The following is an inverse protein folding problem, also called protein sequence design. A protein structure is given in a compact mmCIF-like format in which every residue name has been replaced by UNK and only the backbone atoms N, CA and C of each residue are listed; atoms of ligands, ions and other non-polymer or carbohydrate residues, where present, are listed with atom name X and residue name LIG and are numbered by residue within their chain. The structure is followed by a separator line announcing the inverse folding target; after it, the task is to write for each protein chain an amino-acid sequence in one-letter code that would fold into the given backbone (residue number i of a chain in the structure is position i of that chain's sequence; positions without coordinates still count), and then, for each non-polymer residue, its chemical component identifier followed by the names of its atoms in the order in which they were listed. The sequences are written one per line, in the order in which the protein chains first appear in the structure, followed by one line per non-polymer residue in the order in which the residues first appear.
data_IF_779600003673
#
_entry.id   IF_779600003673
#
_cell.length_a   1.000
_cell.length_b   1.000
_cell.length_c   1.000
_cell.angle_alpha   90.00
_cell.angle_beta   90.00
_cell.angle_gamma   90.00
#
_symmetry.space_group_name_H-M   'P 1'
#
loop_
_entity.id
_entity.type
_entity.pdbx_description
1 polymer ?
#
# COMPACT_ATOMS: atom_id res chain seq x y z
N UNK A 1 -71.85 10.37 42.57
CA UNK A 1 -70.32 10.59 42.20
C UNK A 1 -69.45 9.36 42.31
N UNK A 2 -69.82 8.60 43.06
CA UNK A 2 -68.39 7.42 43.56
C UNK A 2 -68.18 6.48 42.54
N UNK A 3 -69.45 5.42 41.96
CA UNK A 3 -69.16 5.16 40.71
C UNK A 3 -68.39 5.32 39.53
N UNK A 4 -68.66 6.53 38.85
CA UNK A 4 -67.53 6.80 37.84
C UNK A 4 -66.08 7.42 38.81
N UNK A 5 -65.66 7.07 39.27
CA UNK A 5 -64.41 7.30 40.40
C UNK A 5 -63.74 5.81 40.56
N UNK A 6 -64.86 5.03 40.48
CA UNK A 6 -64.25 3.35 40.31
C UNK A 6 -63.82 2.74 39.40
N UNK A 7 -64.62 3.38 38.28
CA UNK A 7 -64.44 2.81 37.13
C UNK A 7 -63.42 3.51 35.82
N UNK A 8 -62.88 4.61 36.43
CA UNK A 8 -61.85 5.04 35.87
C UNK A 8 -60.50 4.38 37.02
N UNK A 9 -60.62 4.36 38.05
CA UNK A 9 -59.60 3.29 38.78
C UNK A 9 -58.90 2.32 38.57
N UNK A 10 -60.25 1.09 38.02
CA UNK A 10 -60.15 0.00 37.37
C UNK A 10 -59.68 0.08 35.88
N UNK A 11 -60.20 1.14 35.30
CA UNK A 11 -59.60 1.32 33.90
C UNK A 11 -58.15 1.63 34.13
N UNK A 12 -57.96 2.57 35.12
CA UNK A 12 -56.14 2.92 34.79
C UNK A 12 -55.15 1.30 35.83
N UNK A 13 -56.02 0.66 36.48
CA UNK A 13 -54.96 -0.62 37.08
C UNK A 13 -54.68 -1.34 35.61
N UNK A 14 -56.16 -1.59 34.83
CA UNK A 14 -56.42 -2.46 33.17
C UNK A 14 -55.50 -1.95 32.58
N UNK A 15 -55.18 -0.63 32.23
CA UNK A 15 -53.70 0.23 31.40
C UNK A 15 -52.55 0.53 32.44
N UNK A 16 -52.72 -0.38 33.49
CA UNK A 16 -51.11 -0.13 34.01
C UNK A 16 -50.77 -1.69 33.79
N UNK A 17 -51.66 -2.77 34.31
CA UNK A 17 -51.15 -4.01 33.96
C UNK A 17 -51.21 -4.65 32.39
N UNK A 18 -51.52 -3.62 31.40
CA UNK A 18 -51.48 -4.00 30.07
C UNK A 18 -50.37 -3.25 29.45
N UNK A 19 -49.52 -1.61 30.13
CA UNK A 19 -48.68 -1.31 30.00
C UNK A 19 -47.31 -2.63 30.64
N UNK A 20 -47.32 -3.15 31.93
CA UNK A 20 -46.40 -3.47 32.45
C UNK A 20 -46.22 -4.88 31.95
N UNK A 21 -47.25 -5.36 31.34
CA UNK A 21 -47.23 -6.65 30.17
C UNK A 21 -46.63 -6.51 29.08
N UNK A 22 -46.73 -5.20 28.63
CA UNK A 22 -46.11 -4.85 27.28
C UNK A 22 -44.76 -4.76 27.62
N UNK A 23 -44.37 -4.31 28.55
CA UNK A 23 -43.05 -3.62 28.86
C UNK A 23 -42.55 -5.72 29.83
N UNK A 24 -42.87 -6.36 29.78
CA UNK A 24 -41.74 -7.62 30.64
C UNK A 24 -42.39 -9.15 29.59
N UNK A 25 -42.65 -8.43 28.24
CA UNK A 25 -42.52 -9.12 27.40
C UNK A 25 -41.30 -10.22 27.23
N UNK A 26 -40.62 -11.10 26.78
CA UNK A 26 -39.14 -11.78 26.50
C UNK A 26 -38.99 -11.07 25.23
N UNK A 27 -39.80 -11.01 24.16
CA UNK A 27 -39.39 -10.68 23.29
C UNK A 27 -39.25 -9.30 23.28
N UNK A 28 -39.39 -8.66 23.78
CA UNK A 28 -39.03 -6.79 23.91
C UNK A 28 -38.08 -6.66 24.52
N UNK A 29 -37.85 -7.47 25.44
CA UNK A 29 -36.40 -7.79 26.53
C UNK A 29 -35.41 -8.43 25.36
N UNK A 30 -35.68 -9.34 24.72
CA UNK A 30 -34.94 -9.37 23.79
C UNK A 30 -34.24 -8.52 22.30
N UNK A 31 -34.90 -7.88 22.32
CA UNK A 31 -34.67 -6.63 20.86
C UNK A 31 -34.22 -5.32 21.67
N UNK A 32 -34.32 -5.30 22.47
CA UNK A 32 -33.71 -4.09 23.59
C UNK A 32 -32.43 -4.50 23.87
N UNK A 33 -32.04 -5.82 24.17
CA UNK A 33 -30.86 -6.32 24.08
C UNK A 33 -30.07 -6.89 23.52
N UNK A 34 -30.39 -6.74 21.83
CA UNK A 34 -29.83 -6.69 21.09
C UNK A 34 -29.71 -4.91 20.50
N UNK A 35 -30.63 -4.19 20.67
CA UNK A 35 -30.27 -3.24 20.14
C UNK A 35 -28.74 -2.03 20.84
N UNK A 36 -28.88 -2.13 22.74
CA UNK A 36 -27.83 -2.29 23.85
C UNK A 36 -26.84 -2.80 23.09
N UNK A 37 -26.65 -4.04 22.57
CA UNK A 37 -25.29 -4.61 21.92
C UNK A 37 -24.68 -4.30 20.79
N UNK A 38 -25.80 -3.38 19.96
CA UNK A 38 -25.12 -3.09 18.61
C UNK A 38 -24.69 -1.58 19.01
N UNK A 39 -25.40 -1.00 19.83
CA UNK A 39 -24.83 0.22 20.54
C UNK A 39 -23.21 0.32 21.23
N UNK A 40 -22.84 -1.28 21.66
CA UNK A 40 -21.93 -1.09 22.49
C UNK A 40 -20.90 -1.81 21.32
N UNK A 41 -21.42 -2.63 20.32
CA UNK A 41 -20.34 -2.90 19.09
C UNK A 41 -19.81 -1.80 18.58
N UNK A 42 -20.32 -0.21 18.34
CA UNK A 42 -19.94 0.68 17.97
C UNK A 42 -18.73 1.13 18.53
N UNK A 43 -18.46 1.50 20.23
CA UNK A 43 -17.33 1.97 20.99
C UNK A 43 -16.43 0.40 21.12
N UNK A 44 -16.89 -0.36 20.96
CA UNK A 44 -15.64 -1.71 20.88
C UNK A 44 -14.85 -1.38 19.73
N UNK A 45 -16.02 -1.74 18.37
CA UNK A 45 -14.87 -1.78 17.12
C UNK A 45 -13.78 -0.60 16.79
N UNK A 46 -14.67 0.46 17.43
CA UNK A 46 -14.21 1.81 17.22
C UNK A 46 -12.60 1.85 18.15
N UNK A 47 -12.31 0.94 19.25
CA UNK A 47 -11.67 1.07 20.25
C UNK A 47 -10.80 0.37 20.02
N UNK A 48 -10.93 -1.19 18.99
CA UNK A 48 -10.31 -2.56 18.38
C UNK A 48 -9.47 -1.95 17.53
N UNK A 49 -9.79 -0.80 16.21
CA UNK A 49 -9.45 -0.10 15.46
C UNK A 49 -8.37 0.48 15.58
N UNK A 50 -8.50 1.39 16.58
CA UNK A 50 -7.04 2.43 17.27
C UNK A 50 -6.30 1.43 17.46
N UNK A 51 -6.88 0.60 18.92
CA UNK A 51 -5.65 0.15 19.26
C UNK A 51 -4.99 -1.25 18.09
N UNK A 52 -4.91 -1.54 17.32
CA UNK A 52 -4.43 -2.10 16.71
C UNK A 52 -3.36 -1.20 15.70
N UNK A 53 -4.04 0.74 14.73
CA UNK A 53 -3.63 1.47 13.77
C UNK A 53 -2.50 2.26 14.60
N UNK A 54 -2.87 2.54 16.12
CA UNK A 54 -1.94 3.87 16.80
C UNK A 54 -0.68 2.95 16.92
N UNK A 55 -0.41 1.96 17.64
CA UNK A 55 0.74 1.42 18.42
C UNK A 55 1.56 2.09 17.36
N UNK A 56 2.20 0.78 16.02
CA UNK A 56 2.87 0.96 14.65
C UNK A 56 3.22 2.31 14.76
N UNK A 57 2.78 3.26 14.89
CA UNK A 57 2.60 4.57 14.33
C UNK A 57 3.62 5.78 15.30
N UNK A 58 3.56 4.90 16.63
CA UNK A 58 3.87 5.53 17.77
C UNK A 58 5.35 5.01 18.18
N UNK A 59 5.27 3.78 18.01
CA UNK A 59 6.57 2.94 18.85
C UNK A 59 7.67 2.84 18.01
N UNK A 60 8.60 3.42 18.23
CA UNK A 60 10.25 3.41 17.46
C UNK A 60 10.50 1.62 17.01
N UNK A 61 10.35 0.92 17.72
CA UNK A 61 10.40 -0.76 17.00
C UNK A 61 9.77 -0.88 16.42
N UNK A 62 9.01 -0.60 15.63
CA UNK A 62 7.95 -0.64 14.75
C UNK A 62 8.59 0.07 13.32
N UNK A 63 9.25 1.32 13.48
CA UNK A 63 9.62 2.01 12.87
C UNK A 63 10.65 1.95 11.89
N UNK A 64 11.54 1.15 12.26
CA UNK A 64 12.63 0.49 11.33
C UNK A 64 11.92 -0.90 10.69
N UNK A 65 12.15 -0.21 8.78
CA UNK A 65 11.95 -1.22 8.49
C UNK A 65 13.07 -1.82 8.39
N UNK A 66 14.38 -2.18 8.52
CA UNK A 66 15.07 -3.14 8.74
C UNK A 66 14.91 -3.70 9.67
N UNK A 67 14.68 -3.44 10.97
CA UNK A 67 14.55 -4.89 11.81
C UNK A 67 13.48 -5.88 11.33
N UNK A 68 13.64 -7.33 12.04
CA UNK A 68 13.20 -8.42 11.06
C UNK A 68 11.61 -8.69 12.04
N UNK A 69 11.29 -7.61 13.28
CA UNK A 69 10.23 -7.79 13.88
C UNK A 69 8.94 -6.89 13.06
N UNK A 70 9.62 -5.76 11.90
CA UNK A 70 8.92 -4.81 11.42
C UNK A 70 8.97 -5.80 9.69
N UNK A 71 9.52 -6.44 9.62
CA UNK A 71 9.35 -6.93 8.81
C UNK A 71 8.16 -8.74 8.65
N UNK A 72 8.62 -9.04 9.76
CA UNK A 72 8.08 -10.26 10.08
C UNK A 72 6.16 -9.63 10.82
N UNK A 73 5.83 -8.61 11.43
CA UNK A 73 4.35 -7.82 11.15
C UNK A 73 4.09 -7.55 10.14
N UNK A 74 5.21 -7.20 9.25
CA UNK A 74 4.15 -6.66 7.77
C UNK A 74 3.95 -8.09 6.80
N UNK A 75 5.19 -8.56 6.96
CA UNK A 75 4.79 -10.17 6.34
C UNK A 75 3.32 -10.66 7.01
N UNK A 76 3.06 -10.47 8.07
CA UNK A 76 1.95 -11.13 8.94
C UNK A 76 0.44 -10.14 8.35
N UNK A 77 1.03 -9.11 8.28
CA UNK A 77 -0.35 -8.44 7.73
C UNK A 77 -0.65 -8.28 6.24
N UNK A 78 -0.05 -8.78 5.37
CA UNK A 78 -0.07 -8.89 4.18
C UNK A 78 -0.63 -10.56 3.74
N UNK A 79 -0.55 -11.13 4.92
CA UNK A 79 -0.85 -12.51 4.68
C UNK A 79 -2.81 -12.51 5.52
N UNK A 80 -2.99 -11.52 6.63
CA UNK A 80 -4.27 -10.61 6.93
C UNK A 80 -4.84 -10.40 5.96
N UNK A 81 -4.37 -9.55 4.72
CA UNK A 81 -5.03 -9.04 4.12
C UNK A 81 -5.35 -9.72 2.67
N UNK A 82 -4.82 -10.53 2.47
CA UNK A 82 -4.50 -12.06 1.37
C UNK A 82 -5.98 -12.77 1.82
N UNK A 83 -6.11 -13.21 2.92
CA UNK A 83 -7.23 -14.21 3.82
C UNK A 83 -8.45 -13.73 3.65
N UNK A 84 -8.50 -11.86 4.34
CA UNK A 84 -9.60 -11.29 4.25
C UNK A 84 -10.05 -11.11 2.86
N UNK A 85 -9.68 -10.58 2.12
CA UNK A 85 -9.95 -10.78 0.56
C UNK A 85 -10.57 -11.57 -0.42
N UNK A 86 -9.73 -13.05 -0.26
CA UNK A 86 -9.88 -13.98 -0.89
C UNK A 86 -11.23 -15.04 0.01
N UNK A 87 -11.29 -15.02 1.69
CA UNK A 87 -12.12 -15.84 2.23
C UNK A 87 -13.90 -15.02 2.83
N UNK A 88 -13.56 -13.74 2.29
CA UNK A 88 -14.18 -12.73 3.18
C UNK A 88 -15.42 -12.40 2.40
N UNK A 89 -14.12 -11.16 1.35
CA UNK A 89 -15.17 -10.08 0.86
C UNK A 89 -15.19 -10.19 -0.79
N UNK A 90 -14.54 -11.52 -1.28
CA UNK A 90 -14.68 -12.14 -2.43
C UNK A 90 -15.75 -12.77 -2.92
N UNK A 91 -15.75 -13.84 -2.11
CA UNK A 91 -17.29 -14.95 -1.74
C UNK A 91 -18.72 -14.05 -0.83
N UNK A 92 -18.66 -12.93 -0.13
CA UNK A 92 -19.59 -12.25 0.24
C UNK A 92 -20.31 -11.88 -0.78
N UNK A 93 -19.33 -10.97 -1.81
CA UNK A 93 -19.75 -10.12 -3.17
C UNK A 93 -20.12 -11.27 -4.52
N UNK A 94 -19.68 -12.78 -4.33
CA UNK A 94 -20.43 -14.06 -5.38
C UNK A 94 -21.98 -14.06 -4.51
N UNK A 95 -21.97 -14.38 -3.34
CA UNK A 95 -23.26 -15.02 -2.93
C UNK A 95 -24.49 -13.34 -2.81
N UNK A 96 -24.50 -12.34 -2.79
CA UNK A 96 -24.40 -11.16 -2.79
C UNK A 96 -25.23 -10.79 -4.52
N UNK A 97 -24.15 -11.20 -5.18
CA UNK A 97 -24.90 -11.32 -6.32
C UNK A 97 -25.48 -12.39 -7.19
N UNK A 98 -25.46 -13.88 -6.38
CA UNK A 98 -25.32 -15.16 -6.83
C UNK A 98 -27.23 -15.07 -7.73
N UNK A 99 -28.19 -14.71 -7.52
CA UNK A 99 -29.32 -14.28 -7.45
C UNK A 99 -29.99 -13.28 -8.69
N UNK A 100 -28.95 -12.71 -8.98
CA UNK A 100 -28.89 -11.58 -9.59
C UNK A 100 -29.52 -11.65 -11.34
N UNK A 101 -30.25 -11.41 -12.14
CA UNK A 101 -30.69 -11.60 -12.99
C UNK A 101 -30.53 -12.77 -13.86
N UNK A 102 -30.56 -13.73 -13.13
CA UNK A 102 -31.10 -15.31 -13.74
C UNK A 102 -29.74 -15.75 -14.80
N UNK A 103 -28.69 -15.21 -14.18
CA UNK A 103 -27.14 -15.64 -15.38
C UNK A 103 -26.46 -16.20 -13.96
N UNK A 104 -26.47 -17.28 -14.49
CA UNK A 104 -25.69 -18.08 -13.65
C UNK A 104 -23.82 -18.12 -13.79
N UNK A 105 -23.41 -17.15 -13.46
CA UNK A 105 -22.62 -16.64 -13.61
C UNK A 105 -21.64 -15.78 -12.53
N UNK A 106 -21.07 -15.91 -12.00
CA UNK A 106 -20.07 -15.04 -10.88
C UNK A 106 -19.94 -13.76 -10.58
N UNK A 107 -20.53 -13.06 -10.96
CA UNK A 107 -20.63 -11.30 -10.97
C UNK A 107 -19.44 -10.77 -9.83
N UNK A 108 -19.45 -11.79 -8.62
CA UNK A 108 -18.61 -10.80 -7.63
C UNK A 108 -17.67 -10.99 -8.07
N UNK A 109 -16.89 -12.44 -8.35
CA UNK A 109 -15.65 -12.47 -9.28
C UNK A 109 -15.57 -11.84 -10.17
N UNK A 110 -16.22 -11.29 -10.84
CA UNK A 110 -15.66 -10.30 -12.27
C UNK A 110 -15.82 -8.83 -11.53
N UNK A 111 -16.28 -8.59 -10.42
CA UNK A 111 -16.46 -7.24 -9.83
C UNK A 111 -14.31 -6.92 -9.30
N UNK A 112 -14.36 -8.01 -8.66
CA UNK A 112 -13.34 -8.29 -7.98
C UNK A 112 -11.87 -8.09 -9.04
N UNK A 113 -12.41 -9.02 -10.14
CA UNK A 113 -11.14 -8.73 -11.55
C UNK A 113 -11.21 -7.49 -12.17
N UNK A 114 -12.60 -6.90 -12.03
CA UNK A 114 -12.45 -4.95 -12.20
C UNK A 114 -11.64 -4.33 -10.89
N UNK A 115 -11.98 -4.43 -9.62
CA UNK A 115 -10.71 -3.87 -8.71
C UNK A 115 -9.29 -3.85 -8.49
N UNK A 116 -8.80 -5.68 -8.85
CA UNK A 116 -7.23 -6.00 -9.70
C UNK A 116 -6.86 -4.74 -10.83
N UNK A 117 -7.92 -4.96 -11.83
CA UNK A 117 -7.20 -4.53 -13.47
C UNK A 117 -7.56 -2.68 -12.66
N UNK A 118 -8.31 -2.21 -11.80
CA UNK A 118 -8.17 -1.10 -11.53
C UNK A 118 -7.14 -0.32 -10.96
N UNK A 119 -6.70 -1.28 -9.86
CA UNK A 119 -5.40 -1.04 -9.06
C UNK A 119 -4.39 -0.99 -10.30
N UNK A 120 -4.13 -1.78 -11.21
CA UNK A 120 -2.99 -1.99 -12.14
C UNK A 120 -2.84 -0.23 -13.00
N UNK A 121 -4.59 -0.16 -13.36
CA UNK A 121 -4.53 1.11 -14.01
C UNK A 121 -4.37 2.51 -13.24
N UNK A 122 -4.58 2.02 -12.05
CA UNK A 122 -4.36 3.18 -11.26
C UNK A 122 -2.95 3.22 -10.63
N UNK A 123 -1.82 2.76 -10.86
CA UNK A 123 -0.81 2.09 -10.63
C UNK A 123 0.06 2.85 -11.62
N UNK A 124 -0.32 3.00 -13.08
CA UNK A 124 0.23 2.83 -14.22
C UNK A 124 -0.17 4.05 -14.52
N UNK A 125 -1.10 4.86 -14.44
CA UNK A 125 -1.92 6.23 -14.25
C UNK A 125 -0.36 6.94 -13.04
N UNK A 126 -0.49 6.54 -11.68
CA UNK A 126 0.63 7.02 -11.09
C UNK A 126 2.36 7.40 -11.27
N UNK A 127 2.60 6.24 -12.28
CA UNK A 127 3.88 6.03 -13.01
C UNK A 127 3.50 7.16 -13.94
N UNK A 128 2.94 6.90 -15.17
CA UNK A 128 2.66 8.32 -16.25
C UNK A 128 2.81 9.61 -15.45
N UNK A 129 1.99 10.42 -14.62
CA UNK A 129 1.71 11.40 -13.82
C UNK A 129 3.07 11.84 -13.90
N UNK A 130 3.50 11.02 -12.84
CA UNK A 130 5.11 11.33 -12.07
C UNK A 130 6.09 11.68 -13.81
N UNK A 131 6.04 10.46 -14.40
CA UNK A 131 6.94 10.76 -16.00
C UNK A 131 7.22 11.96 -16.30
N UNK A 132 5.30 12.59 -16.71
CA UNK A 132 5.36 13.80 -17.56
C UNK A 132 5.76 15.20 -16.54
N UNK A 133 5.97 15.05 -14.80
CA UNK A 133 6.31 15.52 -14.11
C UNK A 133 7.89 16.24 -14.03
N UNK A 134 8.15 14.67 -14.06
CA UNK A 134 9.92 14.73 -14.80
C UNK A 134 10.76 15.11 -15.79
N UNK A 135 9.89 15.02 -16.27
CA UNK A 135 10.45 15.23 -17.76
C UNK A 135 10.36 16.68 -17.83
N UNK A 136 9.43 17.06 -17.50
CA UNK A 136 8.96 18.72 -17.60
C UNK A 136 9.66 19.65 -16.74
N UNK A 137 10.16 18.92 -15.45
CA UNK A 137 10.98 19.50 -14.81
C UNK A 137 12.50 19.88 -15.45
N UNK A 138 12.85 18.36 -15.77
CA UNK A 138 14.45 18.49 -16.14
C UNK A 138 14.65 19.27 -17.61
N UNK A 139 13.61 19.26 -18.44
CA UNK A 139 13.57 20.11 -19.50
C UNK A 139 13.82 21.82 -19.54
N UNK A 140 12.61 22.31 -18.29
CA UNK A 140 12.76 23.74 -17.74
C UNK A 140 14.09 23.79 -17.22
N UNK A 141 14.54 22.65 -16.23
CA UNK A 141 15.88 23.09 -15.80
C UNK A 141 16.95 22.70 -17.04
N UNK A 142 16.65 22.08 -17.81
CA UNK A 142 17.78 21.94 -18.96
C UNK A 142 18.03 23.60 -19.94
N UNK A 143 16.66 24.27 -20.09
CA UNK A 143 16.43 25.53 -20.81
C UNK A 143 17.13 26.75 -20.09
N UNK A 144 17.38 26.95 -18.38
CA UNK A 144 18.11 27.04 -17.59
C UNK A 144 19.45 27.42 -18.04
N UNK A 145 20.06 25.93 -17.54
CA UNK A 145 21.55 25.54 -17.84
C UNK A 145 22.45 26.00 -19.22
N UNK A 146 21.30 25.58 -20.23
CA UNK A 146 21.79 26.05 -21.60
C UNK A 146 21.96 27.62 -21.82
N UNK A 147 21.27 28.58 -21.48
CA UNK A 147 20.97 29.73 -20.91
C UNK A 147 22.63 30.21 -20.72
N UNK A 148 22.61 29.80 -19.38
CA UNK A 148 24.01 29.86 -18.21
C UNK A 148 25.24 29.68 -18.84
N UNK A 149 25.45 28.64 -19.86
CA UNK A 149 26.68 28.16 -20.55
C UNK A 149 26.95 28.85 -21.92
N UNK A 150 25.44 29.80 -22.42
CA UNK A 150 25.74 29.96 -23.83
C UNK A 150 26.55 31.69 -23.25
N UNK A 151 26.52 32.01 -22.18
CA UNK A 151 26.79 33.35 -21.77
C UNK A 151 28.27 33.04 -21.22
N UNK A 152 28.91 31.96 -20.25
CA UNK A 152 29.61 31.65 -20.20
C UNK A 152 30.84 31.03 -21.38
N UNK A 153 30.43 30.69 -22.16
CA UNK A 153 31.11 30.38 -23.36
C UNK A 153 31.57 31.55 -24.02
N UNK A 154 31.06 32.44 -24.48
CA UNK A 154 31.21 34.38 -24.55
C UNK A 154 32.31 34.40 -24.06
N UNK A 155 32.55 34.52 -22.62
CA UNK A 155 33.91 34.70 -21.96
C UNK A 155 34.75 34.19 -21.77
N UNK A 156 35.24 33.04 -22.25
CA UNK A 156 35.85 31.90 -22.49
C UNK A 156 37.17 32.57 -23.88
N UNK A 157 36.41 32.63 -24.65
CA UNK A 157 37.07 33.13 -26.06
C UNK A 157 38.00 33.88 -25.99
N UNK A 158 38.72 34.73 -24.82
CA UNK A 158 39.36 35.96 -25.20
C UNK A 158 40.94 35.89 -23.86
N UNK A 159 41.35 34.66 -23.64
CA UNK A 159 42.45 34.41 -23.15
C UNK A 159 43.28 33.28 -24.15
N UNK A 160 44.06 34.31 -25.33
CA UNK A 160 45.01 33.19 -25.41
C UNK A 160 46.42 32.97 -24.87
N UNK A 161 46.94 31.93 -24.26
CA UNK A 161 47.91 31.69 -23.42
C UNK A 161 49.04 30.88 -24.89
N UNK A 162 49.56 31.44 -24.92
CA UNK A 162 51.21 30.50 -25.64
C UNK A 162 51.44 28.97 -24.80
N UNK A 163 51.57 28.33 -25.77
CA UNK A 163 52.45 26.89 -25.33
C UNK A 163 53.65 26.93 -26.05
N UNK A 164 54.88 26.82 -24.88
CA UNK A 164 56.36 26.87 -25.64
C UNK A 164 56.19 24.69 -25.62
N UNK A 165 57.45 24.54 -26.38
CA UNK A 165 56.87 23.38 -26.78
C UNK A 165 57.98 22.49 -25.71
N UNK A 166 57.15 21.14 -25.43
CA UNK A 166 58.34 20.22 -24.16
C UNK A 166 58.79 19.36 -25.57
N UNK A 167 60.01 19.22 -25.03
CA UNK A 167 61.60 18.59 -25.85
C UNK A 167 61.28 16.96 -25.26
N UNK A 168 61.47 16.08 -25.70
CA UNK A 168 61.62 14.16 -25.08
C UNK A 168 63.32 14.58 -25.05
N UNK A 169 63.40 13.58 -23.57
CA UNK A 169 64.39 13.26 -23.44
C UNK A 169 64.84 12.39 -22.10
N UNK A 170 64.91 10.99 -22.96
CA UNK A 170 65.36 9.90 -22.16
C UNK A 170 66.39 9.96 -20.93
N UNK A 171 66.32 9.00 -19.47
CA UNK A 171 67.03 9.27 -19.12
C UNK A 171 67.31 7.75 -18.07
N UNK A 172 68.40 6.78 -18.42
CA UNK A 172 68.64 6.10 -17.71
C UNK A 172 69.17 5.82 -16.39
N UNK A 173 68.95 5.30 -15.48
CA UNK A 173 69.01 4.73 -14.51
C UNK A 173 70.57 5.72 -13.45
N UNK A 174 70.26 5.90 -11.91
CA UNK A 174 71.48 5.19 -10.87
C UNK A 174 71.98 6.03 -10.00
N UNK A 175 71.70 5.92 -8.76
CA UNK A 175 73.14 6.43 -7.26
C UNK A 175 72.04 7.35 -6.85
N UNK A 176 72.02 6.70 -5.38
CA UNK A 176 72.34 6.77 -4.05
C UNK A 176 71.89 8.23 -3.36
N UNK A 177 71.24 8.18 -2.24
CA UNK A 177 71.83 8.41 -0.49
C UNK A 177 72.27 10.15 -0.89
N UNK A 178 71.33 11.11 -0.14
CA UNK A 178 70.90 11.48 1.50
C UNK A 178 69.68 12.43 2.04
N UNK A 179 69.00 12.25 3.42
CA UNK A 179 68.56 12.79 4.25
C UNK A 179 67.73 13.65 3.99
N UNK A 180 66.02 13.50 4.39
CA UNK A 180 65.31 14.12 4.99
C UNK A 180 64.08 15.81 4.73
N UNK A 181 62.93 15.80 4.69
CA UNK A 181 61.86 15.61 6.04
C UNK A 181 60.35 15.76 5.51
N UNK A 182 59.53 14.84 6.43
CA UNK A 182 58.18 15.24 6.67
C UNK A 182 57.00 14.60 5.41
N UNK A 183 55.87 13.69 5.93
CA UNK A 183 54.88 13.59 5.96
C UNK A 183 54.18 12.10 5.61
N UNK A 184 53.68 11.29 6.02
CA UNK A 184 53.37 10.13 5.87
C UNK A 184 52.44 9.98 4.63
N UNK A 185 53.03 8.77 3.99
CA UNK A 185 52.22 7.20 3.74
C UNK A 185 50.50 7.55 3.28
N UNK A 186 49.70 6.96 2.35
CA UNK A 186 50.13 5.13 2.23
C UNK A 186 50.44 5.10 0.29
N UNK A 187 51.26 4.64 0.32
CA UNK A 187 51.55 3.65 -1.44
C UNK A 187 50.95 2.30 -0.68
N UNK A 188 49.92 1.65 -1.95
CA UNK A 188 50.45 0.53 -2.47
C UNK A 188 49.30 -0.10 -3.55
N UNK A 189 49.89 0.51 -4.87
CA UNK A 189 49.38 -0.62 -6.17
C UNK A 189 49.36 -1.91 -5.78
N UNK A 190 48.65 -2.96 -6.55
CA UNK A 190 48.77 -4.26 -6.47
C UNK A 190 48.10 -4.59 -8.11
N UNK A 191 48.78 -5.34 -8.71
CA UNK A 191 48.39 -5.59 -10.30
C UNK A 191 46.73 -6.00 -10.37
N UNK A 192 46.26 -5.54 -11.41
CA UNK A 192 46.56 -6.54 -13.26
C UNK A 192 45.45 -6.24 -13.72
N UNK A 193 45.21 -6.71 -15.26
CA UNK A 193 44.48 -6.74 -16.07
C UNK A 193 44.64 -5.59 -17.63
N UNK A 194 45.56 -5.04 -17.97
CA UNK A 194 45.43 -4.43 -19.26
C UNK A 194 44.39 -5.10 -20.22
N UNK A 195 43.95 -4.19 -21.02
CA UNK A 195 43.30 -4.34 -22.61
C UNK A 195 43.82 -3.62 -23.51
N UNK A 196 44.83 -3.90 -24.28
CA UNK A 196 45.58 -3.31 -25.24
C UNK A 196 44.38 -2.39 -26.45
N UNK A 197 44.80 -1.35 -26.95
CA UNK A 197 44.19 -0.47 -27.97
C UNK A 197 45.24 -0.78 -28.58
N UNK A 198 45.83 -0.94 -29.50
CA UNK A 198 46.99 -0.43 -30.37
C UNK A 198 46.19 -1.26 -31.88
N UNK A 199 46.49 0.39 -32.53
CA UNK A 199 45.74 0.67 -33.54
C UNK A 199 45.73 1.81 -34.65
N UNK A 200 47.23 2.17 -34.72
CA UNK A 200 47.28 3.24 -35.39
C UNK A 200 47.92 2.49 -37.03
N UNK A 201 46.59 2.83 -37.91
CA UNK A 201 47.21 2.62 -39.54
C UNK A 201 46.25 3.55 -40.36
N UNK A 202 46.20 4.76 -40.71
CA UNK A 202 45.60 5.56 -41.60
C UNK A 202 46.51 5.13 -43.16
N UNK A 203 45.87 4.14 -43.93
CA UNK A 203 46.58 4.22 -45.37
C UNK A 203 45.09 4.25 -46.06
N UNK A 204 45.14 5.07 -47.31
CA UNK A 204 43.95 5.58 -48.53
C UNK A 204 43.86 4.93 -49.82
N UNK A 205 42.93 4.95 -50.14
CA UNK A 205 42.71 4.65 -51.45
C UNK A 205 41.41 3.56 -52.39
N UNK A 206 40.61 4.47 -52.99
CA UNK A 206 39.90 4.00 -53.76
C UNK A 206 39.31 3.06 -54.16
N UNK A 207 37.46 2.88 -54.52
CA UNK A 207 36.29 3.21 -55.51
C UNK A 207 36.51 1.57 -56.04
N UNK A 208 35.74 0.31 -55.79
CA UNK A 208 35.09 -0.10 -56.95
C UNK A 208 33.86 -0.98 -56.38
N UNK A 209 32.86 -0.84 -57.07
CA UNK A 209 31.67 -1.70 -56.94
C UNK A 209 31.99 -3.20 -56.82
N UNK A 210 30.59 -4.18 -56.04
CA UNK A 210 30.14 -5.07 -56.15
C UNK A 210 29.62 -5.70 -55.07
N UNK A 211 28.35 -6.08 -55.59
CA UNK A 211 27.33 -6.47 -54.34
C UNK A 211 27.86 -7.59 -53.23
N UNK A 212 27.30 -7.62 -52.28
CA UNK A 212 27.08 -9.31 -51.52
C UNK A 212 26.44 -8.76 -49.96
N UNK A 213 24.89 -8.77 -49.90
CA UNK A 213 24.33 -8.69 -48.84
C UNK A 213 24.67 -9.72 -47.88
N UNK A 214 25.10 -8.72 -46.63
CA UNK A 214 25.14 -9.76 -44.71
C UNK A 214 24.79 -8.97 -44.36
N UNK A 215 23.44 -9.28 -43.10
CA UNK A 215 22.93 -8.56 -42.13
C UNK A 215 24.05 -8.42 -41.11
N UNK A 216 24.39 -6.91 -41.11
CA UNK A 216 25.12 -6.33 -39.50
C UNK A 216 24.18 -6.38 -38.24
N UNK A 217 24.13 -6.99 -37.09
CA UNK A 217 23.56 -6.69 -35.90
C UNK A 217 24.64 -5.42 -35.53
N UNK A 218 23.46 -3.79 -34.72
CA UNK A 218 24.12 -2.72 -34.35
C UNK A 218 23.89 -2.65 -33.07
N UNK A 219 25.04 -3.64 -32.50
CA UNK A 219 25.24 -2.81 -30.92
C UNK A 219 25.47 -1.79 -30.71
N UNK A 220 24.32 -0.64 -29.93
CA UNK A 220 24.38 0.86 -29.81
C UNK A 220 25.27 0.17 -28.25
N UNK A 221 26.20 0.72 -28.33
CA UNK A 221 27.02 1.14 -26.70
C UNK A 221 26.98 2.38 -26.67
N UNK A 222 25.67 2.39 -25.32
CA UNK A 222 25.41 4.07 -24.92
C UNK A 222 27.04 4.35 -23.81
N UNK A 223 27.40 5.15 -24.13
CA UNK A 223 28.62 5.51 -23.21
C UNK A 223 27.96 6.53 -22.08
N UNK A 224 28.18 5.91 -20.51
CA UNK A 224 27.82 6.31 -19.50
C UNK A 224 28.27 7.40 -19.03
N UNK A 225 28.89 8.84 -19.81
CA UNK A 225 29.78 9.44 -19.67
C UNK A 225 29.47 9.74 -17.70
N UNK A 226 30.81 9.29 -16.83
CA UNK A 226 30.42 9.77 -15.50
C UNK A 226 30.71 11.49 -15.05
N UNK A 227 29.32 12.23 -15.18
CA UNK A 227 29.34 12.82 -14.90
C UNK A 227 28.98 12.97 -13.39
N UNK A 228 29.26 13.56 -12.42
CA UNK A 228 28.95 13.63 -10.88
C UNK A 228 27.97 14.34 -10.74
N UNK A 229 26.97 15.13 -11.80
CA UNK A 229 25.50 15.67 -11.38
C UNK A 229 24.72 14.97 -12.11
N UNK A 230 24.20 14.26 -12.90
CA UNK A 230 23.48 13.71 -13.69
C UNK A 230 22.69 12.74 -12.75
N UNK A 231 23.79 11.50 -12.26
CA UNK A 231 23.64 10.53 -11.54
C UNK A 231 22.65 11.07 -10.03
N UNK A 232 22.56 11.76 -9.55
CA UNK A 232 21.84 11.87 -8.26
C UNK A 232 20.40 12.64 -8.33
N UNK A 233 20.43 13.41 -9.04
CA UNK A 233 18.73 13.46 -9.95
C UNK A 233 18.20 12.85 -10.44
N UNK A 234 19.06 11.79 -11.26
CA UNK A 234 18.21 10.63 -11.45
C UNK A 234 17.99 9.98 -10.19
N UNK A 235 18.70 9.51 -9.73
CA UNK A 235 18.78 8.57 -7.95
C UNK A 235 17.64 9.38 -7.62
N UNK A 236 17.39 10.71 -7.18
CA UNK A 236 16.40 11.46 -6.25
C UNK A 236 15.31 11.58 -7.15
N UNK A 237 14.85 11.33 -8.24
CA UNK A 237 13.90 11.45 -9.20
C UNK A 237 13.26 9.98 -8.98
N UNK A 238 14.20 8.82 -8.98
CA UNK A 238 13.92 7.28 -8.27
C UNK A 238 13.27 7.08 -7.17
N UNK A 239 14.14 7.81 -6.32
CA UNK A 239 13.37 8.04 -4.45
C UNK A 239 12.30 8.76 -4.71
N UNK A 240 12.03 9.54 -5.68
CA UNK A 240 10.98 10.35 -5.39
C UNK A 240 9.69 9.81 -6.06
N UNK A 241 9.91 8.89 -7.03
CA UNK A 241 9.35 8.29 -7.53
C UNK A 241 8.56 6.78 -6.74
N UNK A 242 9.37 6.42 -6.27
CA UNK A 242 9.18 5.22 -4.82
C UNK A 242 8.24 6.16 -3.68
N UNK A 243 8.35 7.10 -3.25
CA UNK A 243 7.77 7.69 -2.09
C UNK A 243 6.36 8.16 -2.56
N UNK A 244 5.96 8.56 -4.17
CA UNK A 244 4.64 9.01 -4.56
C UNK A 244 3.97 8.25 -4.84
N UNK A 245 4.38 6.89 -5.33
CA UNK A 245 4.10 5.47 -5.46
C UNK A 245 3.26 4.54 -4.31
N UNK A 246 4.55 4.81 -3.06
CA UNK A 246 3.65 4.12 -1.66
C UNK A 246 2.48 4.65 -1.46
N UNK A 247 2.80 6.47 -1.29
CA UNK A 247 1.65 7.11 -0.85
C UNK A 247 0.45 6.63 -1.45
N UNK A 248 0.33 6.58 -2.78
CA UNK A 248 -0.85 6.58 -3.64
C UNK A 248 -1.26 5.13 -3.20
N UNK A 249 -0.61 3.82 -3.14
CA UNK A 249 -1.08 2.62 -2.80
C UNK A 249 -1.43 3.02 -1.48
N UNK A 250 -0.90 3.64 0.01
CA UNK A 250 -1.26 3.50 0.94
C UNK A 250 -3.06 4.03 1.09
N UNK A 251 -3.44 5.51 0.15
CA UNK A 251 -4.99 6.05 0.21
C UNK A 251 -5.72 4.96 -0.42
N UNK A 252 -5.08 4.07 -1.76
CA UNK A 252 -5.98 3.16 -2.40
C UNK A 252 -6.22 1.90 -1.41
N UNK A 253 -5.27 1.66 -0.47
CA UNK A 253 -5.60 0.47 0.52
C UNK A 253 -6.59 1.03 1.71
N UNK A 254 -6.50 2.20 1.57
CA UNK A 254 -7.30 3.22 2.93
C UNK A 254 -8.65 3.29 2.27
N UNK A 255 -8.82 3.40 0.92
CA UNK A 255 -10.50 3.67 0.24
C UNK A 255 -10.63 2.31 0.12
N UNK A 256 -10.01 1.42 -0.37
CA UNK A 256 -11.06 -0.20 -0.22
C UNK A 256 -11.15 -0.52 1.22
N UNK A 257 -10.09 0.10 2.11
CA UNK A 257 -11.16 -0.64 3.83
C UNK A 257 -12.06 0.16 3.85
N UNK A 258 -12.54 1.40 3.84
CA UNK A 258 -13.34 2.68 3.94
C UNK A 258 -14.43 2.00 3.44
N UNK A 259 -14.56 1.60 2.01
CA UNK A 259 -15.99 0.75 1.40
C UNK A 259 -16.30 -0.74 1.72
N UNK A 260 -15.45 -0.96 2.31
CA UNK A 260 -15.52 -2.53 2.94
C UNK A 260 -16.72 -2.77 4.22
N UNK A 261 -15.53 -1.79 5.09
CA UNK A 261 -16.11 -1.66 6.69
C UNK A 261 -17.18 -0.64 6.75
N UNK A 262 -17.51 0.03 6.08
CA UNK A 262 -18.73 0.99 6.11
C UNK A 262 -19.89 -0.10 5.49
N UNK A 263 -19.89 -0.87 4.57
CA UNK A 263 -20.66 -1.94 4.36
C UNK A 263 -21.21 -2.75 5.33
N UNK A 264 -20.02 -3.18 5.52
CA UNK A 264 -20.54 -4.39 6.95
C UNK A 264 -20.93 -3.92 8.26
N UNK A 265 -20.94 -2.59 7.91
CA UNK A 265 -21.01 -1.72 9.35
C UNK A 265 -22.50 -1.60 9.07
N UNK A 266 -23.01 -1.18 7.62
CA UNK A 266 -24.37 -0.81 7.42
C UNK A 266 -25.23 -1.96 7.55
N UNK A 267 -24.46 -3.02 6.96
CA UNK A 267 -25.12 -4.31 7.10
C UNK A 267 -25.14 -4.64 8.77
N UNK A 268 -24.35 -4.60 9.85
CA UNK A 268 -24.81 -5.22 10.83
C UNK A 268 -25.91 -4.17 11.66
N UNK A 269 -26.05 -3.10 11.03
CA UNK A 269 -26.70 -2.30 11.84
C UNK A 269 -28.03 -2.34 11.04
N UNK A 270 -28.26 -2.58 10.31
CA UNK A 270 -29.65 -2.70 9.56
C UNK A 270 -30.10 -4.36 9.70
N UNK A 271 -29.20 -5.19 9.81
CA UNK A 271 -30.15 -6.27 10.04
C UNK A 271 -30.31 -6.90 11.45
N UNK A 272 -31.58 -7.32 11.86
CA UNK A 272 -32.39 -7.40 13.36
C UNK A 272 -31.93 -9.14 13.71
N UNK A 273 -30.97 -9.62 13.56
CA UNK A 273 -30.73 -11.08 13.96
C UNK A 273 -30.94 -11.34 15.33
N UNK A 274 -30.80 -12.24 16.08
CA UNK A 274 -30.46 -12.60 17.53
C UNK A 274 -29.90 -12.40 18.06
N UNK A 275 -29.62 -12.00 19.68
CA UNK A 275 -28.52 -11.22 20.20
C UNK A 275 -27.57 -12.02 19.99
N UNK A 276 -26.76 -13.62 20.39
CA UNK A 276 -26.66 -15.00 20.32
C UNK A 276 -25.44 -14.32 18.70
N UNK A 277 -26.19 -14.03 17.44
CA UNK A 277 -25.16 -14.03 16.47
C UNK A 277 -24.97 -12.63 16.26
N UNK A 278 -24.89 -11.44 16.48
CA UNK A 278 -24.81 -10.28 16.79
C UNK A 278 -23.84 -10.68 17.61
N UNK A 279 -23.48 -11.17 18.70
CA UNK A 279 -22.28 -11.20 19.84
C UNK A 279 -20.83 -12.05 19.27
N UNK A 280 -21.50 -13.04 18.29
CA UNK A 280 -20.57 -14.35 17.66
C UNK A 280 -19.94 -12.71 16.73
N UNK A 281 -20.66 -12.12 16.01
CA UNK A 281 -20.31 -11.20 14.80
C UNK A 281 -19.53 -10.14 15.36
N UNK A 282 -19.65 -9.36 16.34
CA UNK A 282 -19.18 -8.50 17.46
C UNK A 282 -17.81 -8.93 17.88
N UNK A 283 -17.47 -9.93 17.98
CA UNK A 283 -15.87 -10.47 18.62
C UNK A 283 -15.24 -11.19 17.27
N UNK A 284 -15.98 -10.90 16.54
CA UNK A 284 -15.02 -11.50 15.07
C UNK A 284 -14.64 -10.74 14.48
N UNK A 285 -15.56 -9.53 14.23
CA UNK A 285 -15.36 -8.12 13.61
C UNK A 285 -14.53 -7.09 14.33
N UNK A 286 -14.09 -7.28 15.97
CA UNK A 286 -13.35 -6.85 16.77
C UNK A 286 -12.04 -7.28 16.52
N UNK A 287 -11.79 -8.74 16.61
CA UNK A 287 -10.28 -9.49 15.95
C UNK A 287 -9.73 -8.57 14.73
N UNK A 288 -11.45 -8.90 13.68
CA UNK A 288 -11.09 -8.92 12.15
C UNK A 288 -10.39 -7.32 12.33
N UNK A 289 -11.20 -5.77 13.00
CA UNK A 289 -10.40 -4.81 13.05
C UNK A 289 -9.31 -4.32 13.45
N UNK A 290 -8.68 -5.35 14.35
CA UNK A 290 -7.40 -4.72 15.17
C UNK A 290 -6.71 -5.50 13.97
N UNK A 291 -6.61 -6.80 13.41
CA UNK A 291 -5.54 -7.20 12.48
C UNK A 291 -5.30 -6.15 11.46
N UNK A 292 -6.55 -6.05 10.70
CA UNK A 292 -7.23 -4.87 9.49
C UNK A 292 -6.00 -3.55 9.87
N UNK A 293 -6.06 -3.22 11.22
CA UNK A 293 -5.71 -1.55 11.54
C UNK A 293 -4.14 -1.75 12.18
N UNK A 294 -3.50 -3.05 12.39
CA UNK A 294 -2.11 -3.32 12.36
C UNK A 294 -1.55 -3.43 10.81
N UNK A 295 -2.33 -4.01 9.68
CA UNK A 295 -2.28 -3.95 8.09
C UNK A 295 -1.88 -2.66 7.75
N UNK A 296 -3.28 -1.72 7.84
CA UNK A 296 -3.15 -0.09 7.69
C UNK A 296 -2.05 0.28 7.83
N UNK A 297 -1.47 0.19 9.37
CA UNK A 297 -0.34 1.03 10.12
C UNK A 297 1.05 0.52 9.33
N UNK A 298 0.66 -0.62 8.80
CA UNK A 298 2.30 -0.75 8.05
C UNK A 298 2.39 -0.43 7.12
N UNK A 299 1.62 -0.11 5.82
CA UNK A 299 1.14 0.79 4.71
C UNK A 299 1.53 2.01 5.48
N UNK A 300 1.22 2.60 6.45
CA UNK A 300 1.42 3.96 6.90
C UNK A 300 2.80 4.21 6.65
N UNK A 301 3.37 3.51 7.65
CA UNK A 301 5.25 3.61 8.06
C UNK A 301 5.45 3.18 6.71
N UNK A 302 5.40 2.69 5.95
CA UNK A 302 6.18 2.09 4.52
C UNK A 302 5.62 3.73 3.81
N UNK A 303 5.06 4.15 3.67
CA UNK A 303 4.41 4.91 2.73
C UNK A 303 5.18 6.85 3.37
N UNK A 304 6.61 6.54 4.19
CA UNK A 304 6.51 7.70 4.92
C UNK A 304 5.67 8.72 5.54
N UNK A 305 4.05 8.53 6.05
CA UNK A 305 3.78 9.73 6.29
C UNK A 305 3.89 10.45 7.33
N UNK A 306 4.13 11.37 7.89
CA UNK A 306 4.01 12.11 9.20
C UNK A 306 2.83 10.96 10.08
N UNK A 307 3.66 11.46 11.51
CA UNK A 307 2.05 10.81 12.02
C UNK A 307 1.33 11.18 12.46
N UNK A 308 0.57 12.60 12.33
CA UNK A 308 -0.40 13.03 12.51
C UNK A 308 -1.17 12.88 11.33
N UNK A 309 -0.74 12.42 10.37
CA UNK A 309 -1.18 11.91 8.92
C UNK A 309 -1.78 10.93 8.70
N UNK A 310 -0.67 10.03 9.29
CA UNK A 310 -1.16 8.45 9.54
C UNK A 310 -2.37 8.31 10.57
N UNK A 311 -2.24 9.10 11.53
CA UNK A 311 -3.39 8.89 12.65
C UNK A 311 -4.70 8.94 12.13
N UNK A 312 -4.62 10.61 11.20
CA UNK A 312 -5.96 10.97 10.97
C UNK A 312 -6.63 9.70 9.79
N UNK A 313 -5.53 8.92 9.25
CA UNK A 313 -6.16 7.84 7.99
C UNK A 313 -6.43 6.76 9.21
N UNK A 314 -5.65 6.41 10.28
CA UNK A 314 -6.55 5.26 10.71
C UNK A 314 -7.42 5.89 11.78
N UNK A 315 -7.64 6.75 11.85
CA UNK A 315 -9.18 7.32 12.85
C UNK A 315 -10.26 7.14 11.90
N UNK A 316 -10.07 7.87 10.49
CA UNK A 316 -10.61 7.63 9.03
C UNK A 316 -11.23 6.00 8.94
N UNK A 317 -10.20 5.04 8.70
CA UNK A 317 -10.79 3.47 8.81
C UNK A 317 -11.39 3.25 10.11
N UNK A 318 -10.84 3.15 11.54
CA UNK A 318 -11.75 3.12 12.87
C UNK A 318 -13.04 3.56 12.87
N UNK A 319 -13.57 4.75 12.48
CA UNK A 319 -14.72 5.46 12.84
C UNK A 319 -15.72 5.03 11.66
N UNK A 320 -15.04 4.16 10.19
CA UNK A 320 -15.76 3.51 9.11
C UNK A 320 -17.22 2.59 9.44
N UNK A 321 -16.79 1.91 10.01
CA UNK A 321 -17.57 0.63 10.16
C UNK A 321 -18.69 1.25 12.02
N UNK A 322 -18.19 1.84 12.97
CA UNK A 322 -19.17 2.73 13.66
C UNK A 322 -20.17 3.29 12.49
N UNK A 323 -19.52 4.31 12.18
CA UNK A 323 -20.54 5.42 11.36
C UNK A 323 -21.76 4.04 10.50
N UNK A 324 -21.38 3.28 9.40
CA UNK A 324 -21.76 2.14 8.91
C UNK A 324 -22.71 1.61 9.75
N UNK A 325 -22.80 1.03 11.49
CA UNK A 325 -23.61 0.95 12.26
C UNK A 325 -24.59 1.87 12.60
N UNK A 326 -24.39 2.71 12.61
CA UNK A 326 -25.63 3.77 13.00
C UNK A 326 -25.70 4.47 11.72
N UNK A 327 -25.67 4.35 10.78
CA UNK A 327 -26.33 4.82 9.86
C UNK A 327 -27.46 3.90 9.63
N UNK A 328 -27.09 2.62 10.03
CA UNK A 328 -27.74 1.22 9.41
C UNK A 328 -28.86 0.86 10.05
N UNK A 329 -28.75 0.94 11.45
CA UNK A 329 -29.51 1.48 12.81
C UNK A 329 -30.87 2.29 12.36
N UNK A 330 -30.02 3.66 11.94
CA UNK A 330 -31.19 5.07 11.59
C UNK A 330 -32.00 4.45 10.29
N UNK A 331 -31.52 3.98 9.17
CA UNK A 331 -32.52 3.55 8.39
C UNK A 331 -33.31 2.04 8.44
N UNK A 332 -32.98 1.45 9.43
CA UNK A 332 -32.95 -0.13 9.38
C UNK A 332 -34.92 -0.36 9.17
N UNK A 333 -35.80 0.63 9.84
CA UNK A 333 -36.97 0.56 9.61
C UNK A 333 -37.58 0.73 7.55
N UNK A 334 -36.80 1.55 6.85
CA UNK A 334 -36.91 1.78 5.65
C UNK A 334 -36.11 1.28 4.34
N UNK A 335 -34.82 0.96 5.03
CA UNK A 335 -34.05 0.07 4.08
C UNK A 335 -33.79 -1.51 4.03
N UNK A 336 -34.32 -2.01 2.80
CA UNK A 336 -34.25 -3.64 2.73
C UNK A 336 -32.65 -3.88 2.53
N UNK A 337 -31.97 -4.81 3.05
CA UNK A 337 -30.80 -4.86 2.82
C UNK A 337 -30.86 -6.44 1.73
N UNK A 338 -31.74 -7.47 1.83
CA UNK A 338 -32.29 -8.19 0.94
C UNK A 338 -32.69 -7.89 -0.74
N UNK A 339 -33.59 -6.76 -0.65
CA UNK A 339 -33.64 -6.25 -2.13
C UNK A 339 -32.60 -6.61 -2.89
N UNK A 340 -33.27 -6.92 -3.73
CA UNK A 340 -32.55 -7.31 -5.22
C UNK A 340 -31.44 -6.00 -5.77
N UNK A 341 -31.60 -4.71 -5.11
CA UNK A 341 -31.29 -3.43 -5.20
C UNK A 341 -29.65 -3.02 -4.26
N UNK A 342 -30.30 -3.63 -3.17
CA UNK A 342 -29.35 -3.64 -2.38
C UNK A 342 -28.10 -4.28 -2.50
N UNK A 343 -27.95 -5.84 -2.83
CA UNK A 343 -27.23 -6.98 -2.72
C UNK A 343 -26.47 -6.50 -4.01
N UNK A 344 -27.36 -6.18 -5.08
CA UNK A 344 -26.23 -5.73 -6.33
C UNK A 344 -24.98 -4.88 -5.62
N UNK A 345 -25.76 -3.57 -5.16
CA UNK A 345 -24.79 -2.18 -5.27
C UNK A 345 -23.86 -2.91 -4.00
N UNK A 346 -23.81 -3.94 -3.13
CA UNK A 346 -23.33 -4.33 -2.00
C UNK A 346 -22.31 -4.99 -2.53
N UNK A 347 -22.69 -6.00 -3.24
CA UNK A 347 -21.83 -7.03 -4.25
C UNK A 347 -20.96 -6.19 -4.47
N UNK A 348 -20.88 -5.38 -5.80
CA UNK A 348 -20.14 -4.36 -6.64
C UNK A 348 -19.02 -3.83 -5.63
N UNK A 349 -19.55 -2.91 -4.63
CA UNK A 349 -18.29 -2.61 -4.04
C UNK A 349 -17.27 -3.46 -3.42
N UNK A 350 -18.14 -4.79 -2.97
CA UNK A 350 -17.30 -5.30 -1.73
C UNK A 350 -17.01 -6.34 -2.65
N UNK A 351 -17.19 -6.71 -4.21
CA UNK A 351 -16.51 -7.06 -5.04
C UNK A 351 -15.34 -6.13 -5.66
N UNK A 352 -15.06 -5.10 -5.59
CA UNK A 352 -14.08 -4.12 -6.00
C UNK A 352 -13.25 -3.72 -4.89
N UNK A 353 -13.77 -3.90 -3.83
CA UNK A 353 -12.82 -3.58 -2.99
C UNK A 353 -11.89 -4.79 -2.66
N UNK A 354 -11.97 -6.24 -2.65
CA UNK A 354 -11.60 -7.56 -2.21
C UNK A 354 -10.48 -7.81 -3.78
N UNK A 355 -11.11 -7.30 -4.97
CA UNK A 355 -10.05 -7.46 -5.87
C UNK A 355 -9.14 -6.37 -5.37
N UNK A 356 -9.07 -4.68 -5.55
CA UNK A 356 -8.55 -4.26 -4.40
C UNK A 356 -7.41 -4.13 -3.21
N UNK A 357 -7.85 -5.03 -2.62
CA UNK A 357 -7.29 -5.60 -1.49
C UNK A 357 -6.67 -6.74 -1.65
N UNK A 358 -7.20 -7.56 -2.45
CA UNK A 358 -5.81 -8.77 -2.81
C UNK A 358 -4.60 -8.28 -3.85
N UNK A 359 -4.71 -7.46 -4.69
CA UNK A 359 -3.76 -6.48 -5.18
C UNK A 359 -2.76 -5.93 -4.66
N UNK A 360 -2.92 -5.62 -3.31
CA UNK A 360 -2.17 -4.80 -2.35
C UNK A 360 -1.66 -5.61 -1.60
N UNK A 361 -2.25 -6.71 -1.31
CA UNK A 361 -1.74 -7.86 -0.28
C UNK A 361 -0.46 -8.68 -1.23
N UNK A 362 -0.82 -9.25 -2.35
CA UNK A 362 -0.07 -10.15 -3.43
C UNK A 362 1.09 -9.57 -4.15
N UNK A 363 0.55 -8.10 -4.78
CA UNK A 363 1.70 -7.43 -5.34
C UNK A 363 2.04 -6.79 -4.50
N UNK A 364 1.94 -5.49 -3.65
CA UNK A 364 2.71 -4.32 -3.22
C UNK A 364 2.94 -4.97 -1.40
N UNK A 365 2.48 -5.65 -0.93
CA UNK A 365 3.12 -6.35 0.65
C UNK A 365 3.50 -7.65 0.13
N UNK A 366 3.45 -8.46 -0.40
CA UNK A 366 3.94 -10.15 -0.43
C UNK A 366 5.59 -9.97 -1.54
N UNK A 367 4.80 -9.47 -2.80
CA UNK A 367 5.66 -9.49 -4.29
C UNK A 367 7.05 -8.44 -3.31
N UNK A 368 6.99 -7.29 -2.74
CA UNK A 368 8.01 -6.08 -2.92
C UNK A 368 8.83 -5.97 -1.57
N UNK A 369 8.15 -6.79 -0.26
CA UNK A 369 8.86 -7.20 1.36
C UNK A 369 9.78 -8.63 0.66
N UNK A 370 8.90 -9.28 0.20
CA UNK A 370 9.93 -10.93 -0.12
C UNK A 370 10.86 -10.51 -1.24
N UNK A 371 10.44 -9.73 -2.20
CA UNK A 371 11.35 -10.00 -3.22
C UNK A 371 13.01 -8.91 -2.72
N UNK A 372 12.66 -8.10 -1.69
CA UNK A 372 13.80 -7.68 -0.87
C UNK A 372 14.66 -8.56 -0.18
N UNK A 373 14.01 -9.77 -0.33
CA UNK A 373 15.12 -10.57 0.36
C UNK A 373 16.15 -11.15 -0.26
N UNK A 374 17.60 -10.60 -0.52
CA UNK A 374 18.65 -11.20 -1.45
C UNK A 374 19.20 -12.62 -0.73
N UNK A 375 18.94 -13.49 -1.52
CA UNK A 375 19.91 -14.87 -1.36
C UNK A 375 21.16 -14.84 -0.60
N UNK A 376 22.12 -14.95 -0.12
CA UNK A 376 23.30 -14.46 0.68
C UNK A 376 23.95 -13.19 1.44
N UNK A 377 22.56 -12.32 1.19
CA UNK A 377 22.57 -11.19 2.04
C UNK A 377 21.89 -11.46 3.58
N UNK A 378 20.54 -11.98 3.13
CA UNK A 378 19.66 -11.97 4.35
C UNK A 378 19.97 -13.22 4.37
N UNK A 379 19.36 -13.73 6.23
CA UNK A 379 19.68 -15.25 6.65
C UNK A 379 18.66 -15.95 5.88
N UNK A 380 18.40 -17.41 6.06
CA UNK A 380 17.51 -18.39 5.85
C UNK A 380 16.44 -18.06 6.56
N UNK A 381 16.71 -18.05 7.68
CA UNK A 381 16.03 -18.17 8.94
C UNK A 381 14.91 -16.86 8.58
N UNK A 382 15.55 -15.29 8.36
CA UNK A 382 14.54 -14.28 8.17
C UNK A 382 13.55 -14.50 6.91
N UNK A 383 14.06 -14.88 5.99
CA UNK A 383 13.42 -15.18 5.04
C UNK A 383 11.93 -16.30 5.77
N UNK A 384 12.48 -17.83 6.03
CA UNK A 384 11.49 -18.55 6.37
C UNK A 384 10.27 -17.65 7.81
N UNK A 385 10.83 -16.64 8.79
CA UNK A 385 10.37 -16.25 9.50
C UNK A 385 9.07 -15.54 8.49
N UNK A 386 9.16 -14.84 7.65
CA UNK A 386 8.37 -13.70 7.10
C UNK A 386 7.58 -14.43 6.29
N UNK A 387 7.92 -15.79 5.76
CA UNK A 387 6.68 -16.62 5.14
C UNK A 387 6.07 -17.17 5.77
N UNK A 388 6.36 -18.13 7.25
CA UNK A 388 5.35 -18.11 8.30
C UNK A 388 4.51 -17.11 9.27
N UNK A 389 5.05 -16.24 9.33
CA UNK A 389 4.31 -14.50 9.63
C UNK A 389 3.18 -14.59 8.60
N UNK A 390 3.27 -14.14 7.30
CA UNK A 390 2.35 -14.78 6.18
C UNK A 390 1.43 -15.68 6.35
N UNK A 391 1.75 -16.87 6.10
CA UNK A 391 0.89 -17.71 6.56
C UNK A 391 0.11 -17.87 8.06
N UNK A 392 0.83 -17.36 8.57
CA UNK A 392 0.26 -17.15 10.13
C UNK A 392 -0.83 -16.04 10.29
N UNK A 393 -0.41 -15.07 9.48
CA UNK A 393 -1.34 -14.00 9.32
C UNK A 393 -2.63 -14.68 8.40
N UNK A 394 -2.52 -15.15 7.67
CA UNK A 394 -3.61 -15.91 6.81
C UNK A 394 -4.47 -16.32 7.24
N UNK A 395 -4.07 -17.42 7.98
CA UNK A 395 -4.50 -18.29 9.08
C UNK A 395 -5.44 -17.70 9.84
N UNK A 396 -4.89 -16.59 10.74
CA UNK A 396 -5.82 -15.87 12.00
C UNK A 396 -6.75 -15.89 11.08
N UNK A 397 -6.70 -14.90 9.93
CA UNK A 397 -8.28 -14.81 9.32
C UNK A 397 -8.94 -15.55 8.81
N UNK A 398 -8.55 -16.23 8.15
CA UNK A 398 -9.68 -17.94 7.74
C UNK A 398 -9.86 -18.49 9.38
N UNK A 399 -9.02 -18.71 10.48
CA UNK A 399 -10.18 -18.93 11.52
C UNK A 399 -11.12 -17.92 12.31
N UNK A 400 -10.88 -16.64 12.05
CA UNK A 400 -12.21 -15.99 12.61
C UNK A 400 -13.05 -15.97 11.12
N UNK A 401 -13.26 -16.22 9.96
CA UNK A 401 -13.89 -16.54 9.27
C UNK A 401 -15.05 -17.66 9.55
N UNK A 402 -14.46 -18.64 9.96
CA UNK A 402 -14.90 -19.75 10.56
C UNK A 402 -15.86 -19.57 11.51
N UNK A 403 -15.25 -18.83 12.34
CA UNK A 403 -16.06 -18.58 13.83
C UNK A 403 -17.01 -17.46 13.67
N UNK A 404 -16.72 -16.66 12.66
CA UNK A 404 -18.02 -15.68 12.60
C UNK A 404 -19.30 -16.66 12.06
#
# INVERSE_FOLDING_TARGET
MSGLRFSRALQQSLNAEEEENHLDNPVNRSLDNTETLRIVSIFVILFTGLLGGLPPLFVQVFQDPNSVLTRTVRSFAAGVIAALALVHIIPEAVEEMSDLGGIEYPLGGTCALGGIALMILLEHVAHIMHNRGGNNAVSALGDDHLHKSSQLSKQLCAVSVDSPPCKVSAVMGGGSATAAVAAGAVANCDSKVQPSCGGSDLQNMDSSVTAGAAALHGHSHVCVSHGPASNWMAALATEAIGSLRLKVIAYLFELGCIFHSFIIGLSLGVNQTDIKEVRSLLIALAFHQWLEGISLASVLTRGGFSVLKGAVMILTYSLTCPVGIAVGMAIAKTYDAESTKSRGIQGVFNGVSGGMLLYISLVQLVAEDMGRLVPGRDSAMNRMACFAAFCGGAASMCLLAVWA
#
